data_IF_092782784084
#
_entry.id   IF_092782784084
#
_cell.length_a   1.000
_cell.length_b   1.000
_cell.length_c   1.000
_cell.angle_alpha   90.00
_cell.angle_beta   90.00
_cell.angle_gamma   90.00
#
_symmetry.space_group_name_H-M   'P 1'
#
loop_
_entity.id
_entity.type
_entity.pdbx_description
1 polymer ?
#
# COMPACT_ATOMS: atom_id res chain seq x y z
N UNK A 1 -12.52 12.85 3.92
CA UNK A 1 -11.86 11.38 3.83
C UNK A 1 -10.66 12.21 3.74
N UNK A 2 -10.13 12.90 2.32
CA UNK A 2 -8.73 13.40 1.75
C UNK A 2 -8.08 14.11 2.75
N UNK A 3 -9.22 14.84 3.84
CA UNK A 3 -8.52 15.54 4.59
C UNK A 3 -7.43 15.45 5.76
N UNK A 4 -8.24 14.21 6.08
CA UNK A 4 -7.84 13.38 6.97
C UNK A 4 -6.85 12.41 6.96
N UNK A 5 -6.23 11.44 5.56
CA UNK A 5 -5.27 11.17 4.99
C UNK A 5 -3.79 12.04 4.75
N UNK A 6 -4.48 13.32 4.47
CA UNK A 6 -2.94 14.42 4.29
C UNK A 6 -2.72 14.79 5.42
N UNK A 7 -3.41 14.97 6.57
CA UNK A 7 -3.02 14.67 7.86
C UNK A 7 -2.20 13.27 9.10
N UNK A 8 -2.25 13.12 8.09
CA UNK A 8 -1.24 11.61 8.46
C UNK A 8 -0.17 11.40 7.68
N UNK A 9 -0.23 12.62 6.66
CA UNK A 9 1.00 12.58 5.04
C UNK A 9 0.91 11.58 4.15
N UNK A 10 -0.23 11.05 3.90
CA UNK A 10 -0.39 10.21 2.70
C UNK A 10 -0.73 11.41 1.23
N UNK A 11 -0.50 10.99 0.10
CA UNK A 11 -0.84 11.55 -0.81
C UNK A 11 -1.50 10.87 -1.57
N UNK A 12 -2.37 11.31 -3.01
CA UNK A 12 -3.20 10.22 -3.88
C UNK A 12 -2.85 9.92 -4.80
N UNK A 13 -2.51 8.83 -5.53
CA UNK A 13 -2.36 8.02 -6.29
C UNK A 13 -3.31 8.04 -7.72
N UNK A 14 -3.16 7.94 -8.55
CA UNK A 14 -4.02 7.89 -9.88
C UNK A 14 -3.87 6.74 -10.58
N UNK A 15 -4.91 5.52 -10.25
CA UNK A 15 -3.91 4.05 -10.36
C UNK A 15 -4.63 4.00 -12.17
N UNK A 16 -4.07 2.94 -13.08
CA UNK A 16 -3.75 2.68 -14.00
C UNK A 16 -3.59 3.29 -15.02
N UNK A 17 -2.53 4.66 -14.39
CA UNK A 17 -2.06 5.76 -15.80
C UNK A 17 -1.07 5.99 -14.80
N UNK A 18 0.16 7.03 -15.86
CA UNK A 18 1.77 7.66 -15.46
C UNK A 18 1.37 8.68 -14.49
N UNK A 19 0.58 8.38 -13.28
CA UNK A 19 0.67 9.71 -12.45
C UNK A 19 2.28 10.28 -12.31
N UNK A 20 2.73 11.24 -13.15
CA UNK A 20 3.65 11.77 -12.94
C UNK A 20 3.77 12.75 -12.05
N UNK A 21 2.17 13.30 -11.32
CA UNK A 21 2.78 13.94 -10.22
C UNK A 21 2.89 13.84 -9.00
N UNK A 22 2.62 12.34 -8.79
CA UNK A 22 2.89 11.34 -7.68
C UNK A 22 3.76 11.18 -7.37
N UNK A 23 4.72 10.49 -8.84
CA UNK A 23 6.04 10.27 -9.06
C UNK A 23 6.89 11.59 -8.44
N UNK A 24 6.85 12.20 -8.78
CA UNK A 24 7.33 13.45 -8.78
C UNK A 24 7.27 14.14 -6.89
N UNK A 25 6.45 14.22 -6.25
CA UNK A 25 5.86 14.06 -4.85
C UNK A 25 6.92 13.17 -4.47
N UNK A 26 6.88 11.75 -4.69
CA UNK A 26 7.74 10.96 -4.52
C UNK A 26 9.25 10.71 -4.06
N UNK A 27 9.71 11.42 -5.46
CA UNK A 27 11.26 11.57 -5.52
C UNK A 27 11.33 13.08 -4.75
N UNK A 28 10.75 14.15 -4.47
CA UNK A 28 10.63 15.48 -3.65
C UNK A 28 10.79 15.19 -2.22
N UNK A 29 10.01 14.06 -1.50
CA UNK A 29 9.95 13.40 -0.11
C UNK A 29 11.41 12.66 0.17
N UNK A 30 11.84 11.63 -1.04
CA UNK A 30 12.79 10.77 -0.47
C UNK A 30 13.63 11.69 -0.64
N UNK A 31 14.06 12.71 -1.98
CA UNK A 31 15.69 13.65 -1.91
C UNK A 31 15.04 14.84 -0.82
N UNK A 32 14.35 14.93 0.03
CA UNK A 32 14.64 15.94 1.64
C UNK A 32 15.07 14.62 2.63
N UNK A 33 15.87 15.67 3.00
CA UNK A 33 17.04 15.23 4.43
C UNK A 33 15.74 14.75 5.42
N UNK A 34 15.48 13.56 6.15
CA UNK A 34 14.66 13.05 6.80
C UNK A 34 13.46 12.29 6.48
N UNK A 35 13.34 12.56 4.69
CA UNK A 35 12.27 11.91 4.09
C UNK A 35 11.96 10.76 4.44
N UNK A 36 10.52 10.56 4.77
CA UNK A 36 9.98 9.12 4.95
C UNK A 36 9.28 8.78 4.24
N UNK A 37 9.07 7.28 3.73
CA UNK A 37 7.78 6.97 2.86
C UNK A 37 7.67 5.74 3.00
N UNK A 38 6.84 5.14 3.02
CA UNK A 38 5.81 3.65 3.36
C UNK A 38 4.85 3.31 2.14
N UNK A 39 5.71 2.61 1.20
CA UNK A 39 5.10 1.92 0.01
C UNK A 39 4.82 0.43 -0.33
N UNK A 40 3.55 0.26 -0.98
CA UNK A 40 3.75 -1.57 -1.02
C UNK A 40 3.57 -1.55 -2.93
N UNK A 41 4.60 -2.10 -2.67
CA UNK A 41 5.25 -2.26 -4.33
C UNK A 41 4.70 -3.21 -5.36
N UNK A 42 4.05 -3.51 -4.49
CA UNK A 42 2.96 -4.81 -6.19
C UNK A 42 1.69 -3.84 -6.66
N UNK A 43 1.53 -2.73 -6.55
CA UNK A 43 0.69 -1.74 -6.79
C UNK A 43 -1.16 -1.64 -6.00
N UNK A 44 -1.87 -2.35 -7.02
CA UNK A 44 -3.05 -1.93 -6.71
C UNK A 44 -3.85 -3.28 -5.57
N UNK A 45 -4.72 -2.02 -5.04
CA UNK A 45 -5.01 -2.45 -3.50
C UNK A 45 -6.08 -3.84 -3.28
N UNK A 46 -5.49 -4.76 -4.20
CA UNK A 46 -6.81 -5.62 -3.94
C UNK A 46 -5.86 -7.52 -4.27
N UNK A 47 -4.78 -7.48 -3.53
CA UNK A 47 -4.42 -8.81 -3.31
C UNK A 47 -5.06 -9.14 -2.15
N UNK A 48 -6.02 -9.81 -2.34
CA UNK A 48 -7.14 -10.96 -1.40
C UNK A 48 -6.13 -12.16 -0.41
N UNK A 49 -5.20 -12.30 -0.84
CA UNK A 49 -4.68 -12.98 -0.37
C UNK A 49 -3.12 -12.70 0.53
N UNK A 50 -3.35 -13.57 1.41
CA UNK A 50 -2.44 -12.86 2.89
C UNK A 50 -1.35 -13.66 3.08
N UNK A 51 -1.21 -15.01 1.66
CA UNK A 51 0.21 -15.98 1.67
C UNK A 51 0.85 -15.63 0.26
N UNK A 52 0.41 -14.70 -0.14
CA UNK A 52 1.31 -14.62 -1.51
C UNK A 52 1.70 -13.45 -1.55
N UNK A 53 2.46 -12.79 -2.41
CA UNK A 53 2.98 -11.56 -2.50
C UNK A 53 2.65 -11.53 -3.96
N UNK A 54 2.00 -10.72 -5.09
CA UNK A 54 2.13 -10.17 -6.19
C UNK A 54 3.39 -10.07 -6.74
N UNK A 55 3.72 -9.91 -7.77
CA UNK A 55 4.82 -9.08 -8.45
C UNK A 55 5.09 -8.13 -7.83
N UNK A 56 6.18 -7.32 -7.93
CA UNK A 56 6.54 -6.02 -7.40
C UNK A 56 6.41 -5.25 -8.72
N UNK A 57 6.29 -4.28 -8.81
CA UNK A 57 5.75 -3.29 -10.16
C UNK A 57 7.21 -2.91 -10.36
N UNK A 58 8.03 -3.03 -11.50
CA UNK A 58 9.27 -2.50 -11.79
C UNK A 58 9.48 -1.13 -11.65
N UNK A 59 8.71 -0.18 -11.75
CA UNK A 59 8.31 1.47 -11.62
C UNK A 59 8.99 2.03 -10.48
N UNK A 60 8.87 0.87 -9.27
CA UNK A 60 9.00 1.30 -7.99
C UNK A 60 10.45 1.59 -7.82
N UNK A 61 11.21 0.68 -8.64
CA UNK A 61 12.65 1.13 -8.24
C UNK A 61 13.55 1.67 -8.92
N UNK A 62 12.84 1.88 -9.97
CA UNK A 62 13.25 3.46 -10.71
C UNK A 62 12.93 4.53 -10.13
N UNK A 63 12.05 4.73 -9.57
CA UNK A 63 11.71 6.05 -8.29
C UNK A 63 12.80 6.24 -7.25
N UNK A 64 13.27 5.04 -6.91
CA UNK A 64 14.27 4.94 -6.00
C UNK A 64 15.59 5.93 -6.26
N UNK A 65 15.86 5.08 -7.35
CA UNK A 65 17.38 5.36 -8.02
C UNK A 65 17.54 7.06 -8.57
N UNK A 66 16.31 7.32 -9.18
CA UNK A 66 15.85 8.86 -9.35
C UNK A 66 15.81 9.60 -8.49
N UNK A 67 15.45 9.46 -7.59
CA UNK A 67 14.94 9.86 -5.90
C UNK A 67 16.72 10.26 -5.66
N UNK A 68 17.57 9.61 -5.40
CA UNK A 68 19.23 8.93 -5.29
C UNK A 68 19.65 10.48 -5.92
N UNK A 69 19.42 9.88 -7.25
CA UNK A 69 20.01 10.94 -8.04
C UNK A 69 19.95 12.55 -7.25
N UNK A 70 18.76 12.84 -7.25
CA UNK A 70 17.72 14.10 -6.93
C UNK A 70 18.57 14.46 -5.18
N UNK A 71 18.72 13.63 -4.25
CA UNK A 71 19.46 13.59 -2.99
C UNK A 71 20.58 14.33 -3.34
N UNK A 72 21.23 13.37 -3.79
CA UNK A 72 23.06 13.80 -4.58
C UNK A 72 23.72 15.21 -5.31
N UNK A 73 22.63 15.59 -6.05
CA UNK A 73 22.28 16.74 -6.10
C UNK A 73 22.52 18.01 -5.02
N UNK A 74 22.56 18.08 -4.24
CA UNK A 74 22.10 18.78 -2.79
C UNK A 74 22.99 17.96 -1.78
N UNK A 75 23.35 17.08 -1.64
CA UNK A 75 24.20 16.33 -0.75
C UNK A 75 24.93 15.21 -1.34
N UNK A 76 26.41 15.34 -1.55
CA UNK A 76 26.94 13.91 -2.29
C UNK A 76 27.10 12.53 -1.33
N UNK A 77 26.94 12.80 0.07
CA UNK A 77 26.72 12.28 1.07
C UNK A 77 25.39 11.38 1.28
N UNK A 78 24.21 11.41 -0.17
CA UNK A 78 23.09 11.52 0.14
C UNK A 78 22.90 10.13 0.18
N UNK A 79 22.02 9.32 0.99
CA UNK A 79 21.52 7.69 0.93
C UNK A 79 20.20 7.84 1.22
N UNK A 80 19.93 6.04 0.41
CA UNK A 80 18.35 6.03 0.58
C UNK A 80 18.30 4.82 0.80
N UNK A 81 17.90 4.61 2.36
CA UNK A 81 17.84 3.49 2.81
C UNK A 81 16.62 2.30 2.30
N UNK A 82 16.16 1.11 1.96
CA UNK A 82 15.18 0.45 1.64
C UNK A 82 14.95 -0.81 2.58
N UNK A 83 14.15 -0.47 3.51
CA UNK A 83 13.70 -1.51 4.59
C UNK A 83 12.38 -2.42 4.23
N UNK A 84 12.84 -3.16 4.41
CA UNK A 84 11.69 -4.47 3.49
C UNK A 84 10.87 -4.70 4.58
N UNK A 85 9.39 -4.45 4.78
CA UNK A 85 8.77 -4.99 6.13
C UNK A 85 7.46 -5.73 5.36
N UNK A 86 7.03 -6.53 5.89
CA UNK A 86 5.64 -7.14 5.14
C UNK A 86 4.50 -7.37 6.87
N UNK A 87 3.39 -7.63 6.34
CA UNK A 87 2.14 -7.59 6.84
C UNK A 87 1.66 -8.60 7.03
N UNK A 88 1.23 -9.59 8.20
CA UNK A 88 0.66 -10.84 7.80
C UNK A 88 -0.41 -10.77 8.73
N UNK A 89 -1.29 -10.86 7.94
CA UNK A 89 -2.98 -11.07 9.23
C UNK A 89 -2.92 -12.78 9.64
N UNK A 90 -3.31 -12.72 10.59
CA UNK A 90 -3.59 -14.30 11.35
C UNK A 90 -5.20 -13.94 11.71
N UNK A 91 -5.76 -14.88 11.88
CA UNK A 91 -7.27 -15.46 12.52
C UNK A 91 -6.86 -15.95 13.73
N UNK A 92 -7.27 -15.35 14.77
CA UNK A 92 -7.16 -16.00 16.33
C UNK A 92 -8.04 -16.49 16.69
N UNK A 93 -8.65 -17.75 15.49
CA UNK A 93 -10.28 -18.60 15.79
C UNK A 93 -9.71 -19.53 15.65
N UNK A 94 -10.74 -20.58 15.90
CA UNK A 94 -10.82 -21.88 15.50
C UNK A 94 -11.83 -22.10 14.08
N UNK A 95 -11.49 -23.54 13.41
CA UNK A 95 -12.18 -23.30 12.20
C UNK A 95 -13.93 -23.18 12.42
N UNK A 96 -14.45 -24.13 13.25
CA UNK A 96 -15.61 -23.69 13.95
C UNK A 96 -16.36 -22.60 14.27
N UNK A 97 -15.81 -21.89 14.47
CA UNK A 97 -15.85 -20.06 15.04
C UNK A 97 -15.90 -19.48 13.50
N UNK A 98 -14.45 -19.55 12.82
CA UNK A 98 -14.97 -18.73 11.51
C UNK A 98 -15.91 -19.09 10.87
N UNK A 99 -16.64 -20.79 10.77
CA UNK A 99 -17.52 -21.03 10.02
C UNK A 99 -19.08 -20.17 10.60
N UNK A 100 -18.84 -20.23 11.74
CA UNK A 100 -20.42 -20.01 12.44
C UNK A 100 -20.33 -18.22 12.15
N UNK A 101 -19.28 -17.83 12.09
CA UNK A 101 -19.09 -16.26 12.11
C UNK A 101 -19.37 -15.79 10.43
N UNK A 102 -18.95 -16.51 9.58
CA UNK A 102 -19.00 -16.56 8.03
C UNK A 102 -20.61 -17.21 7.39
N UNK A 103 -20.92 -18.05 8.18
CA UNK A 103 -22.37 -18.61 8.03
C UNK A 103 -23.58 -17.57 8.40
N UNK A 104 -23.52 -16.89 9.51
CA UNK A 104 -23.67 -15.73 9.98
C UNK A 104 -24.22 -14.30 9.37
N UNK A 105 -22.73 -13.79 9.32
CA UNK A 105 -22.44 -12.71 8.23
C UNK A 105 -23.37 -13.26 6.65
N UNK A 106 -23.41 -14.44 6.18
CA UNK A 106 -23.93 -14.69 4.83
C UNK A 106 -25.14 -14.51 5.07
N UNK A 107 -26.28 -15.06 5.81
CA UNK A 107 -27.56 -15.14 6.46
C UNK A 107 -28.05 -14.07 6.34
N UNK A 108 -27.02 -12.47 7.05
CA UNK A 108 -27.67 -11.41 7.42
C UNK A 108 -27.76 -11.07 5.66
N UNK A 109 -26.61 -11.16 4.76
CA UNK A 109 -26.46 -10.70 3.62
C UNK A 109 -27.79 -11.50 2.91
N UNK A 110 -28.01 -12.59 2.88
CA UNK A 110 -28.96 -13.05 2.22
C UNK A 110 -30.54 -12.52 2.48
N UNK A 111 -31.32 -12.47 3.48
CA UNK A 111 -32.25 -11.71 4.29
C UNK A 111 -32.22 -10.17 3.70
N UNK A 112 -31.02 -9.27 3.97
CA UNK A 112 -31.13 -8.19 3.23
C UNK A 112 -31.28 -8.25 1.90
N UNK A 113 -31.22 -9.24 0.85
CA UNK A 113 -31.01 -9.05 -0.52
C UNK A 113 -32.26 -9.65 -0.43
N UNK A 114 -33.13 -10.13 0.02
CA UNK A 114 -34.68 -11.45 -0.26
C UNK A 114 -34.68 -12.93 -0.80
N UNK A 115 -32.59 -13.53 -0.27
CA UNK A 115 -32.23 -14.14 -1.58
C UNK A 115 -33.07 -15.68 0.15
N UNK A 116 -33.79 -16.07 -0.35
CA UNK A 116 -34.15 -17.27 0.45
C UNK A 116 -33.25 -18.15 0.93
N UNK A 117 -32.73 -18.13 2.18
CA UNK A 117 -32.06 -19.51 2.51
C UNK A 117 -32.49 -20.67 2.15
#
# INVERSE_FOLDING_TARGET
MGKLFQSVGAYSLIPGIADRDSMRMTRSILANSGGKLVLFPEGEPMCGENDSLMPFQPGIIKLSFGALQDARKKDASADIIILPGFIKYKFEATEAEIREDLHKSIREIEIALGVDP
#
